data_IF_935346277337
#
_entry.id   IF_935346277337
#
_cell.length_a   1.000
_cell.length_b   1.000
_cell.length_c   1.000
_cell.angle_alpha   90.00
_cell.angle_beta   90.00
_cell.angle_gamma   90.00
#
_symmetry.space_group_name_H-M   'P 1'
#
loop_
_entity.id
_entity.type
_entity.pdbx_description
1 polymer ?
#
# COMPACT_ATOMS: atom_id res chain seq x y z
N UNK A 1 8.20 -2.68 9.34
CA UNK A 1 8.23 -1.46 8.80
C UNK A 1 7.42 -2.22 7.03
N UNK A 2 6.47 -1.50 7.01
CA UNK A 2 6.22 -1.99 5.74
C UNK A 2 6.06 -0.65 4.59
N UNK A 3 6.40 -1.09 3.35
CA UNK A 3 6.04 -0.37 2.26
C UNK A 3 5.54 -0.45 1.55
N UNK A 4 4.19 0.25 0.87
CA UNK A 4 3.44 0.20 0.03
C UNK A 4 3.28 1.00 -0.50
N UNK A 5 3.63 0.37 -2.04
CA UNK A 5 3.85 1.35 -3.19
C UNK A 5 2.97 1.05 -4.34
N UNK A 6 2.50 2.48 -5.15
CA UNK A 6 2.15 2.21 -6.60
C UNK A 6 2.71 2.58 -7.75
N UNK A 7 3.95 1.67 -8.79
CA UNK A 7 4.49 1.80 -9.15
C UNK A 7 4.18 1.50 -10.89
N UNK A 8 3.06 2.50 -11.62
CA UNK A 8 2.03 1.96 -12.26
C UNK A 8 2.10 3.11 -12.91
N UNK A 9 1.63 3.47 -14.16
CA UNK A 9 0.77 4.65 -14.44
C UNK A 9 -0.44 4.58 -15.09
N UNK A 10 -1.65 3.31 -15.34
CA UNK A 10 -2.39 3.06 -14.90
C UNK A 10 -3.10 3.79 -13.84
N UNK A 11 -4.19 4.26 -14.42
CA UNK A 11 -5.22 4.98 -13.23
C UNK A 11 -4.67 5.82 -12.69
N UNK A 12 -3.80 6.80 -13.42
CA UNK A 12 -2.98 7.81 -12.54
C UNK A 12 -3.33 9.15 -11.97
N UNK A 13 -4.90 9.31 -12.53
CA UNK A 13 -5.80 10.41 -12.49
C UNK A 13 -6.52 9.84 -11.05
N UNK A 14 -6.72 8.75 -10.34
CA UNK A 14 -7.25 8.01 -9.76
C UNK A 14 -7.04 8.10 -8.31
N UNK A 15 -6.92 8.65 -7.45
CA UNK A 15 -6.76 8.31 -5.62
C UNK A 15 -7.12 7.14 -5.01
N UNK A 16 -6.74 5.91 -4.61
CA UNK A 16 -6.48 4.96 -4.03
C UNK A 16 -6.52 4.68 -2.68
N UNK A 17 -7.27 4.96 -1.48
CA UNK A 17 -6.89 5.49 -0.02
C UNK A 17 -6.22 4.02 0.34
N UNK A 18 -5.52 3.92 1.36
CA UNK A 18 -4.85 2.93 2.12
C UNK A 18 -5.27 2.95 3.34
N UNK A 19 -6.01 2.07 4.26
CA UNK A 19 -5.93 2.07 5.40
C UNK A 19 -5.63 0.85 6.10
N UNK A 20 -4.65 1.30 7.74
CA UNK A 20 -4.49 0.55 8.50
C UNK A 20 -5.29 0.46 9.37
N UNK A 21 -5.44 -1.25 9.65
CA UNK A 21 -6.33 -2.06 10.91
C UNK A 21 -8.06 -0.52 10.67
N UNK A 22 -8.52 -0.61 9.83
CA UNK A 22 -9.40 0.17 9.30
C UNK A 22 -9.20 1.66 9.76
N UNK A 23 -8.12 2.48 9.94
CA UNK A 23 -8.18 3.40 9.97
C UNK A 23 -7.14 4.13 8.54
N UNK A 24 -8.15 5.00 8.11
CA UNK A 24 -7.64 6.10 6.93
C UNK A 24 -6.12 6.40 6.91
N UNK A 25 -4.84 6.15 6.48
CA UNK A 25 -3.38 6.49 6.37
C UNK A 25 -3.28 7.30 5.66
N UNK A 26 -3.30 7.03 4.64
CA UNK A 26 -2.98 7.96 3.06
C UNK A 26 -4.18 7.71 2.02
N UNK A 27 -3.87 8.41 1.12
CA UNK A 27 -4.46 8.45 -0.90
C UNK A 27 -3.13 8.03 -1.58
N UNK A 28 -3.08 7.26 -2.38
CA UNK A 28 -1.89 7.17 -3.41
C UNK A 28 -1.92 7.32 -4.64
N UNK A 29 -1.22 7.90 -5.04
CA UNK A 29 -1.38 8.29 -6.64
C UNK A 29 -0.35 7.46 -7.35
N UNK A 30 -0.28 7.41 -8.67
CA UNK A 30 0.59 6.82 -9.59
C UNK A 30 2.25 7.33 -9.24
N UNK A 31 3.42 6.12 -9.42
CA UNK A 31 4.58 6.53 -8.72
C UNK A 31 4.69 6.88 -7.45
N UNK A 32 3.65 6.86 -6.53
CA UNK A 32 3.59 6.84 -4.94
C UNK A 32 4.18 6.10 -4.32
N UNK A 33 4.78 6.40 -2.92
CA UNK A 33 4.64 4.80 -1.91
C UNK A 33 4.78 5.79 -0.23
N UNK A 34 3.96 4.96 0.66
CA UNK A 34 4.37 5.22 1.66
C UNK A 34 5.14 4.62 2.69
N UNK A 35 5.41 4.52 3.35
CA UNK A 35 6.18 3.94 4.77
C UNK A 35 5.89 3.82 6.02
N UNK A 36 5.28 2.99 6.78
CA UNK A 36 4.85 3.00 8.20
C UNK A 36 5.42 1.88 9.05
N UNK A 37 5.49 2.13 10.08
CA UNK A 37 6.13 1.26 11.03
C UNK A 37 5.00 0.30 11.13
N UNK A 38 5.15 -0.90 12.27
CA UNK A 38 3.50 -1.38 12.53
C UNK A 38 4.17 -1.83 13.67
N UNK A 39 3.82 -2.01 14.78
CA UNK A 39 3.90 -3.10 15.99
C UNK A 39 3.73 -4.29 15.70
N UNK A 40 4.53 -5.39 15.84
CA UNK A 40 4.34 -6.97 15.98
C UNK A 40 3.07 -7.48 16.80
N UNK A 41 2.55 -8.56 15.70
CA UNK A 41 1.23 -8.95 15.45
C UNK A 41 0.19 -8.68 14.43
N UNK A 42 -0.66 -9.32 14.32
CA UNK A 42 -1.74 -9.02 13.26
C UNK A 42 -2.21 -7.65 13.00
N UNK A 43 -2.11 -7.35 11.39
CA UNK A 43 -2.54 -6.23 10.59
C UNK A 43 -3.18 -6.98 9.84
N UNK A 44 -4.32 -5.62 9.39
CA UNK A 44 -4.77 -5.70 7.90
C UNK A 44 -4.27 -4.41 6.93
N UNK A 45 -4.03 -4.49 5.62
CA UNK A 45 -4.07 -3.49 4.84
C UNK A 45 -4.94 -3.46 4.29
N UNK A 46 -5.98 -2.48 3.75
CA UNK A 46 -7.15 -2.06 2.58
C UNK A 46 -6.98 -1.23 1.92
N UNK A 47 -6.97 -1.90 0.50
CA UNK A 47 -6.35 -0.56 -0.49
C UNK A 47 -8.35 -0.32 -1.14
N UNK A 48 -8.47 0.98 -0.98
CA UNK A 48 -9.51 1.28 -1.70
C UNK A 48 -9.95 1.85 -2.82
N UNK A 49 -10.80 1.25 -3.69
CA UNK A 49 -10.84 1.64 -5.08
C UNK A 49 -12.42 1.56 -5.25
N UNK A 50 -12.83 1.18 -6.62
CA UNK A 50 -14.18 0.76 -6.98
C UNK A 50 -14.44 -0.50 -5.86
N UNK A 51 -13.74 -1.07 -5.59
CA UNK A 51 -14.25 -2.68 -4.55
C UNK A 51 -12.75 -2.73 -3.93
N UNK A 52 -12.67 -2.80 -2.08
CA UNK A 52 -12.06 -2.86 -1.61
C UNK A 52 -11.46 -4.14 -1.47
N UNK A 53 -9.98 -4.38 -1.67
CA UNK A 53 -9.02 -5.24 -1.27
C UNK A 53 -8.38 -5.23 -0.08
N UNK A 54 -8.50 -6.38 0.42
CA UNK A 54 -7.72 -6.53 2.01
C UNK A 54 -6.67 -7.37 1.96
N UNK A 55 -5.59 -6.96 2.61
CA UNK A 55 -4.28 -8.11 3.03
C UNK A 55 -3.80 -8.24 4.58
N UNK A 56 -4.52 -9.31 5.12
CA UNK A 56 -4.17 -9.76 6.57
C UNK A 56 -2.14 -9.94 6.27
N UNK A 57 -1.68 -10.01 7.61
CA UNK A 57 -0.81 -10.73 7.72
C UNK A 57 -0.01 -10.65 9.55
N UNK A 58 0.70 -11.49 9.68
CA UNK A 58 1.09 -11.06 10.85
C UNK A 58 2.89 -10.35 10.77
N UNK A 59 2.67 -9.19 11.20
CA UNK A 59 3.82 -8.49 11.42
C UNK A 59 4.96 -9.25 12.55
N UNK A 60 6.40 -9.19 12.23
CA UNK A 60 7.47 -9.57 12.90
C UNK A 60 8.51 -8.01 13.17
N UNK A 61 8.85 -8.39 13.93
CA UNK A 61 9.55 -7.42 14.91
C UNK A 61 11.03 -7.08 13.92
N UNK A 62 11.50 -6.40 13.30
CA UNK A 62 12.59 -6.13 12.34
C UNK A 62 12.69 -6.70 11.08
N UNK A 63 11.25 -7.21 10.56
CA UNK A 63 11.31 -7.42 9.49
C UNK A 63 10.59 -6.72 8.41
N UNK A 64 11.01 -6.45 7.10
CA UNK A 64 10.51 -5.13 6.61
C UNK A 64 9.35 -6.33 5.41
N UNK A 65 8.22 -5.77 4.96
CA UNK A 65 7.25 -5.87 3.68
C UNK A 65 7.19 -5.07 2.83
N UNK A 66 6.88 -5.48 1.66
CA UNK A 66 7.04 -5.10 0.77
C UNK A 66 5.31 -5.17 -0.31
N UNK A 67 4.42 -4.31 -0.24
CA UNK A 67 2.74 -4.54 -0.44
C UNK A 67 2.86 -3.49 -2.15
N UNK A 68 2.90 -4.04 -3.25
CA UNK A 68 2.78 -3.43 -4.27
C UNK A 68 0.80 -3.42 -4.45
N UNK A 69 0.46 -2.11 -4.53
CA UNK A 69 -0.54 -1.49 -4.93
C UNK A 69 -0.74 -1.44 -6.41
N UNK A 70 -1.78 -2.90 -7.34
CA UNK A 70 -1.79 -3.13 -8.55
C UNK A 70 -3.17 -2.36 -8.95
N UNK A 71 -3.07 -1.62 -10.12
CA UNK A 71 -4.52 -1.54 -10.97
C UNK A 71 -4.75 -2.57 -11.33
N UNK A 72 -6.53 -2.77 -11.02
CA UNK A 72 -7.19 -3.85 -12.27
C UNK A 72 -8.58 -2.91 -12.66
N UNK A 73 -9.05 -3.80 -13.81
CA UNK A 73 -10.16 -3.35 -14.36
C UNK A 73 -10.90 -3.32 -13.63
N UNK A 74 -11.78 -2.17 -13.71
CA UNK A 74 -13.58 -2.07 -12.83
C UNK A 74 -14.54 -1.92 -13.83
N UNK A 75 -15.63 -2.20 -12.97
CA UNK A 75 -16.99 -1.74 -14.22
C UNK A 75 -17.00 -0.22 -14.38
N UNK A 76 -17.01 0.48 -13.50
CA UNK A 76 -16.93 1.73 -13.21
C UNK A 76 -15.73 2.83 -13.34
N UNK A 77 -15.23 2.55 -12.07
CA UNK A 77 -13.65 2.74 -11.89
C UNK A 77 -12.45 1.88 -12.06
N UNK A 78 -11.05 2.17 -12.09
CA UNK A 78 -10.44 0.91 -11.36
C UNK A 78 -10.58 0.39 -9.96
N UNK A 79 -10.03 -0.94 -10.26
CA UNK A 79 -10.08 -1.38 -8.79
C UNK A 79 -8.35 -1.20 -8.49
N UNK A 80 -8.50 -2.45 -7.18
CA UNK A 80 -6.73 -2.13 -6.42
C UNK A 80 -6.50 -3.65 -6.21
N UNK A 81 -5.01 -4.28 -6.47
CA UNK A 81 -5.19 -5.52 -5.71
C UNK A 81 -3.80 -5.20 -4.86
N UNK A 82 -3.60 -5.92 -3.27
CA UNK A 82 -2.50 -5.76 -2.73
C UNK A 82 -1.67 -7.30 -3.07
N UNK A 83 -0.44 -6.84 -3.70
CA UNK A 83 0.42 -7.82 -3.71
C UNK A 83 1.65 -7.89 -3.23
N UNK A 84 1.85 -9.07 -2.29
CA UNK A 84 2.86 -8.81 -1.57
C UNK A 84 4.26 -9.32 -2.52
N UNK A 85 5.34 -8.84 -2.16
CA UNK A 85 6.67 -8.66 -3.05
C UNK A 85 7.75 -9.17 -2.49
N UNK A 86 8.87 -9.80 -2.74
CA UNK A 86 9.96 -10.02 -2.26
C UNK A 86 10.87 -8.67 -1.96
N UNK A 87 11.75 -8.38 -1.07
CA UNK A 87 12.33 -7.36 -0.69
C UNK A 87 13.38 -6.70 -1.99
N UNK A 88 13.69 -7.54 -3.10
CA UNK A 88 14.41 -6.98 -4.37
C UNK A 88 13.69 -6.29 -5.08
N UNK A 89 12.15 -6.93 -5.10
CA UNK A 89 11.18 -6.78 -5.91
C UNK A 89 10.07 -5.46 -5.79
N UNK A 90 10.65 -5.18 -3.97
CA UNK A 90 9.93 -4.30 -3.46
C UNK A 90 10.59 -2.85 -3.43
N UNK A 91 12.13 -3.38 -3.38
CA UNK A 91 13.40 -1.85 -3.41
C UNK A 91 13.07 -1.60 -4.68
N UNK A 92 12.86 -2.16 -5.45
CA UNK A 92 12.82 -1.66 -7.26
C UNK A 92 11.84 -0.84 -7.77
N UNK A 93 10.67 -1.31 -6.77
CA UNK A 93 9.68 -0.50 -7.37
C UNK A 93 9.35 0.55 -6.68
N UNK A 94 9.79 0.14 -5.20
CA UNK A 94 9.85 1.77 -4.02
C UNK A 94 10.78 2.65 -5.02
N UNK A 95 11.93 2.57 -5.30
CA UNK A 95 13.00 3.42 -5.60
C UNK A 95 12.36 4.23 -7.12
N UNK A 96 11.29 3.85 -7.98
CA UNK A 96 10.55 4.44 -9.07
C UNK A 96 9.47 5.66 -8.54
N UNK A 97 9.48 5.03 -7.14
CA UNK A 97 8.14 5.64 -6.52
C UNK A 97 8.86 7.23 -5.64
N UNK A 98 7.77 8.02 -5.64
CA UNK A 98 7.82 9.30 -4.28
C UNK A 98 7.26 9.43 -3.30
N UNK A 99 8.07 9.36 -2.08
CA UNK A 99 7.51 9.28 -0.52
C UNK A 99 6.51 10.21 -0.38
N UNK A 100 5.02 9.77 -0.14
CA UNK A 100 4.37 10.46 0.44
C UNK A 100 4.44 11.10 1.97
N UNK A 101 3.71 12.32 1.93
CA UNK A 101 4.21 12.95 2.94
C UNK A 101 2.73 12.68 4.13
N UNK A 102 3.10 11.63 4.69
CA UNK A 102 1.84 11.18 5.74
C UNK A 102 2.73 10.66 6.75
N UNK A 103 1.92 10.84 8.35
CA UNK A 103 2.94 10.01 8.91
C UNK A 103 3.81 8.47 9.08
N UNK A 104 4.65 8.37 9.56
CA UNK A 104 5.21 7.20 9.48
C UNK A 104 4.80 5.81 10.42
N UNK A 105 3.87 6.19 11.55
CA UNK A 105 3.34 5.53 12.44
C UNK A 105 1.79 5.67 12.34
N UNK A 106 1.70 4.40 12.50
CA UNK A 106 0.45 4.20 12.67
C UNK A 106 -0.38 4.36 14.09
N UNK A 107 -1.32 5.85 13.91
CA UNK A 107 -2.22 5.67 15.35
C UNK A 107 -2.37 4.44 15.99
N UNK A 108 -2.65 4.46 17.29
CA UNK A 108 -3.37 3.23 17.94
C UNK A 108 -4.39 3.42 18.52
#
# INVERSE_FOLDING_TARGET
>A
MIYIYRDEYAAYYVFMGILVDKQPIARTVSWSYLRLELSPGHHEITSRAEKDDEFAFQAEAGKLYFLRQVVMPGIKLPRSKLVSVPENDGRTGVNKCKLLDVPTTVPE
#
